data_IF_194963487312
#
_entry.id   IF_194963487312
#
_cell.length_a   1.000
_cell.length_b   1.000
_cell.length_c   1.000
_cell.angle_alpha   90.00
_cell.angle_beta   90.00
_cell.angle_gamma   90.00
#
_symmetry.space_group_name_H-M   'P 1'
#
loop_
_entity.id
_entity.type
_entity.pdbx_description
1 polymer ?
#
# COMPACT_ATOMS: atom_id res chain seq x y z
N UNK A 1 -22.30 -22.15 8.99
CA UNK A 1 -21.56 -21.19 9.61
C UNK A 1 -20.84 -20.01 9.00
N UNK A 2 -21.96 -18.95 9.28
CA UNK A 2 -21.93 -17.75 8.19
C UNK A 2 -20.73 -17.06 8.20
N UNK A 3 -20.00 -16.84 9.34
CA UNK A 3 -18.76 -16.19 9.44
C UNK A 3 -17.48 -16.59 8.66
N UNK A 4 -17.75 -18.14 8.29
CA UNK A 4 -16.16 -18.80 7.99
C UNK A 4 -16.53 -19.04 5.85
N UNK A 5 -17.77 -18.31 5.61
CA UNK A 5 -17.62 -17.90 4.58
C UNK A 5 -17.62 -16.73 4.11
N UNK A 6 -17.46 -15.86 4.70
CA UNK A 6 -17.28 -14.06 4.66
C UNK A 6 -15.89 -13.77 4.53
N UNK A 7 -14.71 -14.89 5.43
CA UNK A 7 -13.58 -14.81 5.44
C UNK A 7 -12.63 -15.47 3.88
N UNK A 8 -13.67 -16.77 3.90
CA UNK A 8 -13.35 -17.55 2.63
C UNK A 8 -13.71 -16.06 1.19
N UNK A 9 -14.68 -15.71 1.22
CA UNK A 9 -14.93 -14.71 -0.38
C UNK A 9 -13.93 -13.62 -0.23
N UNK A 10 -13.70 -13.11 1.21
CA UNK A 10 -12.91 -12.22 1.29
C UNK A 10 -11.20 -12.91 0.75
N UNK A 11 -10.86 -13.96 1.21
CA UNK A 11 -9.34 -14.51 0.65
C UNK A 11 -9.68 -14.83 -0.99
N UNK A 12 -10.67 -15.30 -1.54
CA UNK A 12 -10.70 -15.59 -2.98
C UNK A 12 -10.64 -14.39 -3.66
N UNK A 13 -11.15 -12.97 -2.97
CA UNK A 13 -11.34 -12.11 -3.56
C UNK A 13 -9.27 -11.18 -4.07
N UNK A 14 -9.14 -10.87 -2.75
CA UNK A 14 -7.77 -11.18 -2.31
C UNK A 14 -6.59 -11.82 -3.44
N UNK A 15 -7.20 -13.08 -3.54
CA UNK A 15 -6.20 -13.50 -4.27
C UNK A 15 -6.61 -14.23 -5.64
N UNK A 16 -7.99 -14.23 -6.09
CA UNK A 16 -8.16 -14.87 -7.74
C UNK A 16 -8.73 -12.86 -7.94
N UNK A 17 -8.55 -11.68 -7.53
CA UNK A 17 -9.45 -11.34 -8.32
C UNK A 17 -8.05 -9.88 -8.32
N UNK A 18 -8.38 -9.32 -6.55
CA UNK A 18 -7.24 -7.94 -6.20
C UNK A 18 -5.94 -8.31 -7.18
N UNK A 19 -5.56 -9.63 -6.54
CA UNK A 19 -3.54 -9.63 -6.49
C UNK A 19 -3.55 -10.41 -7.77
N UNK A 20 -4.53 -10.93 -8.95
CA UNK A 20 -4.26 -11.58 -10.17
C UNK A 20 -3.07 -11.07 -10.76
N UNK A 21 -2.72 -9.05 -10.66
CA UNK A 21 -1.91 -8.74 -11.70
C UNK A 21 -0.05 -8.88 -10.65
N UNK A 22 0.12 -9.57 -9.26
CA UNK A 22 0.76 -9.59 -9.20
C UNK A 22 1.71 -10.72 -9.56
N UNK A 23 0.95 -11.83 -9.92
CA UNK A 23 1.21 -12.97 -10.45
C UNK A 23 1.94 -13.06 -11.73
N UNK A 24 1.84 -11.47 -12.46
CA UNK A 24 2.39 -11.17 -13.62
C UNK A 24 3.89 -10.85 -13.16
N UNK A 25 3.40 -9.73 -12.47
CA UNK A 25 5.02 -9.29 -12.10
C UNK A 25 5.85 -10.14 -11.32
N UNK A 26 5.26 -10.92 -10.88
CA UNK A 26 6.18 -11.95 -10.36
C UNK A 26 7.09 -12.86 -10.99
N UNK A 27 6.68 -13.10 -12.86
CA UNK A 27 7.44 -13.52 -13.54
C UNK A 27 8.44 -12.82 -14.61
N UNK A 28 8.18 -11.51 -14.28
CA UNK A 28 8.68 -10.32 -15.28
C UNK A 28 10.27 -10.28 -14.81
N UNK A 29 11.36 -10.97 -15.42
CA UNK A 29 13.05 -10.77 -15.86
C UNK A 29 13.38 -9.61 -16.13
N UNK A 30 12.61 -8.39 -15.72
CA UNK A 30 12.99 -6.93 -15.74
C UNK A 30 13.83 -6.51 -14.26
N UNK A 31 14.19 -7.34 -13.76
CA UNK A 31 14.96 -6.89 -12.46
C UNK A 31 14.00 -6.78 -10.92
N UNK A 32 14.33 -6.74 -9.84
CA UNK A 32 14.04 -6.57 -8.84
C UNK A 32 12.73 -5.33 -8.62
N UNK A 33 13.30 -4.43 -8.99
CA UNK A 33 12.99 -2.63 -8.85
C UNK A 33 11.84 -2.85 -10.04
N UNK A 34 11.91 -3.41 -10.73
CA UNK A 34 10.37 -3.21 -11.83
C UNK A 34 9.59 -4.45 -11.21
N UNK A 35 9.88 -5.68 -10.98
CA UNK A 35 8.95 -6.42 -10.41
C UNK A 35 8.62 -6.23 -9.09
N UNK A 36 8.58 -5.60 -8.54
CA UNK A 36 8.42 -4.45 -7.29
C UNK A 36 7.56 -2.87 -7.57
N UNK A 37 7.24 -2.78 -8.96
CA UNK A 37 6.94 -1.29 -8.59
C UNK A 37 5.71 -0.91 -8.36
N UNK A 38 4.41 -2.05 -7.93
CA UNK A 38 3.71 -1.32 -7.22
C UNK A 38 3.44 -1.03 -5.67
N UNK A 39 4.49 -2.12 -5.13
CA UNK A 39 5.03 -2.18 -3.68
C UNK A 39 5.78 -0.85 -3.56
N UNK A 40 6.64 -0.71 -4.26
CA UNK A 40 7.25 0.43 -4.69
C UNK A 40 6.54 1.88 -4.56
N UNK A 41 5.95 2.11 -5.28
CA UNK A 41 4.78 3.47 -5.87
C UNK A 41 3.79 3.35 -4.45
N UNK A 42 3.24 2.48 -3.73
CA UNK A 42 2.78 2.25 -2.37
C UNK A 42 3.54 3.05 -1.34
N UNK A 43 4.63 2.60 -0.95
CA UNK A 43 5.30 2.95 0.08
C UNK A 43 5.91 4.01 0.38
N UNK A 44 6.50 4.42 -1.18
CA UNK A 44 6.57 5.64 -1.45
C UNK A 44 5.53 6.84 -1.49
N UNK A 45 4.22 6.66 -1.56
CA UNK A 45 3.09 7.42 -1.38
C UNK A 45 3.08 7.48 0.19
N UNK A 46 3.04 6.61 0.95
CA UNK A 46 2.57 6.36 2.66
C UNK A 46 3.95 7.26 3.08
N UNK A 47 5.41 7.31 2.18
CA UNK A 47 6.38 8.16 2.96
C UNK A 47 6.06 9.58 2.57
N UNK A 48 5.43 10.35 1.40
CA UNK A 48 5.21 11.41 1.13
C UNK A 48 3.83 11.55 2.05
N UNK A 49 3.02 11.18 2.52
CA UNK A 49 1.98 11.52 3.20
C UNK A 49 2.57 11.42 4.73
N UNK A 50 3.44 10.60 5.33
CA UNK A 50 3.95 10.58 6.70
C UNK A 50 4.61 12.06 6.67
N UNK A 51 5.58 12.34 5.54
CA UNK A 51 5.93 13.77 5.49
C UNK A 51 5.43 14.78 5.58
N UNK A 52 4.55 15.05 4.89
CA UNK A 52 3.71 16.03 4.59
C UNK A 52 2.69 16.23 6.28
N UNK A 53 2.48 15.30 6.80
CA UNK A 53 1.86 15.44 7.97
C UNK A 53 2.92 15.28 9.17
N UNK A 54 3.90 14.90 9.20
CA UNK A 54 5.06 15.55 10.02
C UNK A 54 5.29 17.05 10.21
N UNK A 55 5.16 17.67 9.07
CA UNK A 55 5.32 19.02 8.73
C UNK A 55 4.53 19.95 9.16
N UNK A 56 3.28 19.68 8.76
CA UNK A 56 2.10 20.29 9.42
C UNK A 56 2.07 20.19 10.80
N UNK A 57 2.61 19.17 11.51
CA UNK A 57 2.38 19.20 12.76
C UNK A 57 3.59 19.92 13.44
N UNK A 58 4.59 20.41 12.72
CA UNK A 58 5.70 21.10 13.49
C UNK A 58 5.09 22.55 13.28
N UNK A 59 4.22 23.06 11.77
CA UNK A 59 3.45 24.24 11.59
C UNK A 59 3.00 24.48 12.46
N UNK A 60 1.53 23.93 12.88
CA UNK A 60 0.68 23.95 14.29
C UNK A 60 1.63 24.33 15.11
N UNK A 61 2.52 23.42 15.52
CA UNK A 61 3.50 23.82 17.11
C UNK A 61 3.65 24.85 17.25
N UNK A 62 4.54 25.09 15.94
CA UNK A 62 5.17 27.05 15.73
C UNK A 62 4.00 27.90 15.82
N UNK A 63 3.01 27.50 15.60
CA UNK A 63 1.90 28.64 15.29
C UNK A 63 1.15 28.72 16.73
N UNK A 64 1.66 27.82 17.06
CA UNK A 64 0.45 28.22 18.70
C UNK A 64 1.28 28.03 19.55
N UNK A 65 2.63 28.50 18.99
CA UNK A 65 3.79 28.96 20.16
C UNK A 65 3.98 30.41 20.33
N UNK A 66 3.50 31.34 19.06
CA UNK A 66 3.81 32.95 19.26
C UNK A 66 2.48 33.56 19.62
#
# INVERSE_FOLDING_TARGET
MIANNIFRAIGDFFTNVLFVPYDYFRFMDSGWWSSNIINTVFVSLGFIAAFYWLGQMVKHQRENSL
#
